data_IF_424362472632
#
_entry.id   IF_424362472632
#
_cell.length_a   1.000
_cell.length_b   1.000
_cell.length_c   1.000
_cell.angle_alpha   90.00
_cell.angle_beta   90.00
_cell.angle_gamma   90.00
#
_symmetry.space_group_name_H-M   'P 1'
#
loop_
_entity.id
_entity.type
_entity.pdbx_description
1 polymer ?
#
# COMPACT_ATOMS: atom_id res chain seq x y z
N UNK A 1 12.45 -4.61 -7.79
CA UNK A 1 12.31 -4.06 -8.94
C UNK A 1 10.88 -3.27 -8.35
N UNK A 2 10.44 -2.87 -7.40
CA UNK A 2 8.62 -2.21 -7.90
C UNK A 2 8.96 -0.80 -7.33
N UNK A 3 9.75 0.10 -6.13
CA UNK A 3 10.12 1.51 -6.66
C UNK A 3 9.51 2.24 -7.90
N UNK A 4 9.75 1.43 -8.70
CA UNK A 4 9.09 2.37 -10.32
C UNK A 4 7.81 2.09 -10.43
N UNK A 5 7.26 1.36 -10.11
CA UNK A 5 6.14 0.68 -10.58
C UNK A 5 5.18 1.58 -9.35
N UNK A 6 5.32 1.50 -8.16
CA UNK A 6 4.51 2.62 -7.44
C UNK A 6 4.57 3.90 -7.55
N UNK A 7 5.97 4.77 -7.76
CA UNK A 7 5.99 6.06 -8.25
C UNK A 7 4.80 6.31 -9.97
N UNK A 8 5.30 5.36 -10.58
CA UNK A 8 4.36 5.52 -11.78
C UNK A 8 2.80 5.41 -11.67
N UNK A 9 2.34 4.53 -10.74
CA UNK A 9 0.92 4.23 -10.34
C UNK A 9 0.48 5.52 -9.60
N UNK A 10 1.14 6.62 -8.48
CA UNK A 10 1.30 7.24 -7.98
C UNK A 10 0.90 8.46 -8.74
N UNK A 11 1.96 8.76 -10.00
CA UNK A 11 2.14 9.98 -10.44
C UNK A 11 1.19 10.09 -11.84
N UNK A 12 0.42 8.57 -12.29
CA UNK A 12 -0.96 8.51 -13.07
C UNK A 12 -1.73 8.33 -12.36
N UNK A 13 -2.47 8.88 -11.19
CA UNK A 13 -3.54 8.38 -10.15
C UNK A 13 -3.98 6.91 -10.32
N UNK A 14 -3.53 5.88 -10.30
CA UNK A 14 -3.46 4.42 -10.89
C UNK A 14 -3.76 3.78 -9.28
N UNK A 15 -4.40 3.05 -9.29
CA UNK A 15 -4.34 1.98 -7.73
C UNK A 15 -3.61 0.91 -8.56
N UNK A 16 -2.51 0.89 -7.38
CA UNK A 16 -1.55 0.12 -7.52
C UNK A 16 -1.90 -1.56 -7.36
N UNK A 17 -1.95 -2.54 -7.77
CA UNK A 17 -2.07 -4.09 -7.53
C UNK A 17 -0.81 -4.72 -7.46
N UNK A 18 -0.78 -5.30 -6.28
CA UNK A 18 0.35 -6.04 -6.40
C UNK A 18 0.01 -7.12 -5.56
N UNK A 19 1.03 -8.45 -5.48
CA UNK A 19 1.01 -9.81 -4.45
C UNK A 19 2.22 -9.67 -3.45
N UNK A 20 2.92 -8.77 -3.86
CA UNK A 20 4.27 -8.45 -2.49
C UNK A 20 3.83 -7.59 -1.24
N UNK A 21 3.37 -8.77 -0.27
CA UNK A 21 3.50 -8.25 0.82
C UNK A 21 4.62 -7.20 1.45
N UNK A 22 5.65 -7.14 0.58
CA UNK A 22 6.90 -5.79 1.32
C UNK A 22 6.55 -4.96 1.23
N UNK A 23 5.68 -4.66 -0.20
CA UNK A 23 5.45 -3.45 -0.12
C UNK A 23 4.89 -2.31 0.15
N UNK A 24 4.19 -3.11 1.44
CA UNK A 24 3.86 -2.49 2.65
C UNK A 24 5.15 -0.88 3.71
N UNK A 25 6.35 -1.81 3.06
CA UNK A 25 7.22 -0.70 3.88
C UNK A 25 7.63 0.09 2.75
N UNK A 26 7.06 0.21 1.23
CA UNK A 26 7.68 1.40 0.61
C UNK A 26 6.32 2.17 0.96
N UNK A 27 4.87 2.00 0.82
CA UNK A 27 3.97 2.52 1.19
C UNK A 27 4.23 3.44 2.35
N UNK A 28 4.49 2.92 3.27
CA UNK A 28 4.95 3.45 4.94
C UNK A 28 5.68 4.34 4.53
N UNK A 29 6.94 4.15 3.92
CA UNK A 29 7.99 5.05 4.03
C UNK A 29 7.69 6.26 3.48
N UNK A 30 6.45 6.26 2.23
CA UNK A 30 6.30 6.95 1.55
C UNK A 30 5.35 8.06 2.40
N UNK A 31 3.91 7.63 2.89
CA UNK A 31 3.24 8.17 3.61
C UNK A 31 4.23 8.79 4.59
N UNK A 32 4.99 7.98 5.23
CA UNK A 32 6.30 8.65 6.79
C UNK A 32 6.86 10.50 5.86
N UNK A 33 7.53 9.74 4.57
CA UNK A 33 8.34 10.57 3.64
C UNK A 33 7.66 11.54 3.41
N UNK A 34 6.20 12.20 2.99
CA UNK A 34 5.47 12.94 2.39
C UNK A 34 5.25 13.96 3.61
N UNK A 35 4.83 13.38 5.30
CA UNK A 35 4.37 14.03 5.92
C UNK A 35 5.98 14.91 6.70
N UNK A 36 6.66 14.20 6.37
CA UNK A 36 8.44 15.05 7.43
C UNK A 36 8.66 16.12 6.47
N UNK A 37 8.26 16.01 4.96
CA UNK A 37 8.73 16.92 4.07
C UNK A 37 7.86 17.85 3.46
N UNK A 38 6.66 17.74 4.25
CA UNK A 38 5.20 18.73 3.89
C UNK A 38 4.86 18.72 2.55
N UNK A 39 5.14 17.76 1.92
CA UNK A 39 4.33 17.32 0.61
C UNK A 39 3.28 16.46 0.28
N UNK A 40 2.27 16.58 0.29
CA UNK A 40 1.30 15.82 -0.41
C UNK A 40 1.22 15.19 -2.17
N UNK A 41 1.48 14.22 -1.64
CA UNK A 41 1.53 13.18 -2.63
C UNK A 41 0.20 12.43 -2.66
N UNK A 42 -1.08 12.52 -3.56
CA UNK A 42 -1.86 12.15 -3.59
C UNK A 42 -1.83 10.87 -4.25
N UNK A 43 -2.09 9.26 -3.94
CA UNK A 43 -2.37 8.09 -4.81
C UNK A 43 -3.68 7.73 -4.89
N UNK A 44 -3.91 7.23 -5.75
CA UNK A 44 -5.11 6.14 -6.24
C UNK A 44 -5.58 5.22 -5.14
N UNK A 45 -4.44 4.82 -4.49
CA UNK A 45 -4.73 3.40 -3.58
C UNK A 45 -3.68 2.28 -3.81
N UNK A 46 -3.19 1.45 -2.82
CA UNK A 46 -2.80 0.43 -3.00
C UNK A 46 -3.45 -0.72 -3.13
N UNK A 47 -3.60 -2.34 -3.71
CA UNK A 47 -4.41 -3.36 -3.34
C UNK A 47 -3.15 -4.64 -2.89
N UNK A 48 -3.04 -5.07 -2.12
CA UNK A 48 -2.01 -6.42 -2.17
C UNK A 48 -3.36 -7.85 -1.93
N UNK A 49 -3.22 -8.11 -3.20
CA UNK A 49 -3.82 -9.60 -3.42
C UNK A 49 -2.95 -10.52 -1.98
N UNK A 50 -3.60 -11.83 -1.91
CA UNK A 50 -2.45 -12.75 -1.45
C UNK A 50 -1.69 -13.69 -2.50
N UNK A 51 -0.93 -13.71 -1.78
CA UNK A 51 0.23 -14.07 -2.73
C UNK A 51 0.07 -15.68 -2.35
N UNK A 52 -0.48 -16.10 -1.21
CA UNK A 52 0.06 -17.96 -0.46
C UNK A 52 -1.41 -18.73 -0.75
N UNK A 53 -2.79 -17.62 -1.27
CA UNK A 53 -3.71 -18.63 -1.12
C UNK A 53 -4.07 -19.03 -2.75
N UNK A 54 -3.13 -18.31 -3.47
CA UNK A 54 -3.24 -18.61 -5.04
C UNK A 54 -4.59 -18.42 -5.72
N UNK A 55 -5.27 -17.50 -5.72
CA UNK A 55 -6.69 -17.42 -6.35
C UNK A 55 -6.39 -17.75 -7.61
N UNK A 56 -7.82 -17.74 -8.42
CA UNK A 56 -8.00 -17.96 -9.58
C UNK A 56 -8.24 -16.89 -10.27
N UNK A 57 -7.70 -16.37 -11.18
CA UNK A 57 -7.60 -14.88 -12.29
C UNK A 57 -9.40 -14.26 -11.73
N UNK A 58 -9.93 -14.97 -12.32
CA UNK A 58 -11.65 -14.64 -12.00
C UNK A 58 -11.61 -14.23 -10.63
N UNK A 59 -11.23 -15.09 -9.63
CA UNK A 59 -11.61 -14.71 -8.00
C UNK A 59 -10.94 -13.24 -7.82
N UNK A 60 -9.66 -13.01 -8.15
CA UNK A 60 -8.81 -11.79 -8.01
C UNK A 60 -9.68 -10.36 -8.92
N UNK A 61 -10.35 -11.32 -9.92
CA UNK A 61 -10.89 -9.88 -10.82
C UNK A 61 -12.34 -9.41 -9.91
N UNK A 62 -12.74 -10.48 -9.49
CA UNK A 62 -14.15 -10.59 -8.80
C UNK A 62 -13.87 -9.44 -6.87
N UNK A 63 -12.79 -10.22 -6.56
CA UNK A 63 -12.84 -9.52 -5.08
C UNK A 63 -11.87 -7.77 -5.51
N UNK A 64 -11.17 -7.70 -6.89
CA UNK A 64 -11.10 -6.59 -6.84
C UNK A 64 -12.28 -5.18 -7.34
N UNK A 65 -12.97 -6.10 -7.96
CA UNK A 65 -14.36 -5.67 -8.04
C UNK A 65 -15.34 -5.01 -6.92
N UNK A 66 -15.10 -6.03 -5.77
CA UNK A 66 -15.70 -5.95 -4.85
C UNK A 66 -15.42 -4.53 -3.98
N UNK A 67 -13.78 -4.38 -3.58
CA UNK A 67 -13.42 -3.34 -3.37
C UNK A 67 -13.11 -2.32 -3.46
N UNK A 68 -13.26 -2.04 -4.85
CA UNK A 68 -13.60 -0.70 -5.92
C UNK A 68 -14.90 -0.53 -5.80
N UNK A 69 -16.08 -1.01 -6.01
CA UNK A 69 -17.45 -0.70 -5.95
C UNK A 69 -17.79 0.06 -4.44
N UNK A 70 -17.15 -0.89 -3.07
CA UNK A 70 -17.70 -0.66 -1.91
C UNK A 70 -17.36 1.04 -1.23
N UNK A 71 -16.79 1.71 -1.72
CA UNK A 71 -16.76 2.89 -1.62
C UNK A 71 -15.88 3.30 -0.80
N UNK A 72 -15.02 2.59 -0.35
CA UNK A 72 -13.81 2.58 0.75
C UNK A 72 -12.57 3.03 0.08
N UNK A 73 -12.47 4.59 0.50
CA UNK A 73 -11.30 5.48 0.33
C UNK A 73 -10.06 4.58 0.06
N UNK A 74 -10.04 4.50 -1.30
CA UNK A 74 -8.76 3.79 -1.83
C UNK A 74 -8.08 4.94 -1.76
N UNK A 75 -7.97 6.14 -1.95
CA UNK A 75 -7.21 7.44 -1.94
C UNK A 75 -6.20 7.08 -0.64
N UNK A 76 -5.05 6.94 -0.93
CA UNK A 76 -4.12 7.26 0.19
C UNK A 76 -3.83 5.82 0.89
N UNK A 77 -4.76 5.36 0.36
CA UNK A 77 -4.87 3.97 1.90
C UNK A 77 -4.28 2.38 0.89
N UNK A 78 -4.03 1.68 1.84
CA UNK A 78 -3.54 0.41 1.39
C UNK A 78 -4.58 -0.92 1.61
N UNK A 79 -4.76 -1.81 1.28
CA UNK A 79 -5.99 -2.64 1.41
C UNK A 79 -5.21 -4.29 0.96
N UNK A 80 -5.21 -4.94 2.03
CA UNK A 80 -5.03 -6.59 2.13
C UNK A 80 -6.30 -7.15 2.59
N UNK A 81 -6.27 -8.16 1.71
CA UNK A 81 -7.22 -9.49 1.95
C UNK A 81 -6.33 -10.38 3.26
N UNK A 82 -7.59 -10.61 4.14
CA UNK A 82 -7.16 -12.13 4.93
C UNK A 82 -8.17 -12.94 5.03
N UNK A 83 -8.05 -13.94 4.79
CA UNK A 83 -9.25 -15.33 4.85
C UNK A 83 -9.76 -14.99 6.36
N UNK A 84 -9.60 -14.27 7.23
CA UNK A 84 -9.89 -14.70 8.58
C UNK A 84 -11.11 -12.81 8.75
N UNK A 85 -10.78 -12.28 7.42
CA UNK A 85 -11.22 -10.49 7.91
C UNK A 85 -11.79 -10.18 6.26
N UNK A 86 -11.40 -10.90 5.54
CA UNK A 86 -11.93 -9.73 4.27
C UNK A 86 -10.63 -8.88 3.94
N UNK A 87 -11.21 -7.61 3.20
CA UNK A 87 -10.72 -6.57 3.38
C UNK A 87 -10.69 -5.57 4.15
N UNK A 88 -9.26 -5.27 4.33
CA UNK A 88 -8.89 -4.42 5.73
C UNK A 88 -7.31 -3.58 5.25
N UNK A 89 -7.87 -2.29 6.00
CA UNK A 89 -6.68 -1.20 6.11
C UNK A 89 -5.89 -1.73 7.42
N UNK A 90 -4.58 -2.10 7.08
CA UNK A 90 -4.02 -1.90 8.79
C UNK A 90 -3.22 -0.57 8.90
N UNK A 91 -3.64 -0.83 10.55
CA UNK A 91 -3.01 0.39 11.04
C UNK A 91 -1.44 1.24 11.15
N UNK A 92 -1.29 2.04 10.72
CA UNK A 92 -0.05 2.54 10.29
C UNK A 92 0.72 2.10 11.58
N UNK A 93 1.99 1.40 11.41
CA UNK A 93 3.00 0.86 12.25
C UNK A 93 4.03 1.99 12.11
N UNK A 94 3.91 2.82 12.78
CA UNK A 94 5.08 4.00 13.08
C UNK A 94 6.80 2.92 13.00
N UNK A 95 6.82 3.17 12.25
CA UNK A 95 8.53 2.14 12.21
C UNK A 95 9.26 3.31 12.98
N UNK A 96 9.46 3.11 14.05
CA UNK A 96 10.44 3.19 15.33
C UNK A 96 11.70 3.40 14.76
N UNK A 97 12.43 4.06 13.45
CA UNK A 97 13.15 4.59 13.30
C UNK A 97 13.96 4.72 14.48
N UNK A 98 15.13 4.07 15.57
CA UNK A 98 15.43 4.27 16.48
C UNK A 98 16.76 5.24 15.81
N UNK A 99 16.59 6.42 16.36
CA UNK A 99 17.73 6.93 15.49
C UNK A 99 18.95 6.89 16.50
N UNK A 100 19.78 5.88 15.42
CA UNK A 100 21.07 6.02 15.69
C UNK A 100 22.09 7.24 14.61
N UNK A 101 21.48 8.63 14.76
CA UNK A 101 22.44 9.53 14.22
C UNK A 101 23.91 9.44 15.05
N UNK A 102 25.26 8.93 14.85
CA UNK A 102 26.20 9.09 15.06
C UNK A 102 26.33 10.59 15.21
N UNK A 103 26.19 11.40 16.45
CA UNK A 103 26.59 12.55 16.65
C UNK A 103 27.82 13.08 15.59
N UNK A 104 28.15 14.18 15.19
CA UNK A 104 29.83 14.43 14.91
C UNK A 104 30.55 14.62 16.02
N UNK A 105 31.70 14.11 15.82
CA UNK A 105 32.93 14.03 16.67
C UNK A 105 33.60 15.10 16.37
#
# INVERSE_FOLDING_TARGET
MIRLQFLTAATLGRVLLTHNESDFLLHEAWRLWTATWGVVIDHAGVIVLPQHERWHPARSAQEIEVILAGSAALTNNLWLWRSSRGWFSPPIVSLSISEHCPGPS
#
